data_IF_757999540150
#
_entry.id   IF_757999540150
#
_cell.length_a   1.000
_cell.length_b   1.000
_cell.length_c   1.000
_cell.angle_alpha   90.00
_cell.angle_beta   90.00
_cell.angle_gamma   90.00
#
_symmetry.space_group_name_H-M   'P 1'
#
loop_
_entity.id
_entity.type
_entity.pdbx_description
1 polymer ?
#
# COMPACT_ATOMS: atom_id res chain seq x y z
N UNK A 1 -1.60 90.19 -42.17
CA UNK A 1 -1.13 88.82 -42.75
C UNK A 1 -0.66 88.30 -41.73
N UNK A 2 -1.25 87.58 -40.53
CA UNK A 2 -0.50 86.30 -39.53
C UNK A 2 -1.95 85.63 -39.37
N UNK A 3 -1.88 84.29 -39.78
CA UNK A 3 -3.20 83.59 -40.01
C UNK A 3 -2.09 82.67 -38.41
N UNK A 4 -3.87 82.27 -37.68
CA UNK A 4 -3.55 81.33 -36.59
C UNK A 4 -3.74 80.00 -36.90
N UNK A 5 -2.54 79.05 -36.58
CA UNK A 5 -2.93 77.77 -36.67
C UNK A 5 -2.98 76.97 -35.40
N UNK A 6 -4.05 76.45 -34.91
CA UNK A 6 -3.95 75.67 -33.48
C UNK A 6 -3.35 74.12 -34.07
N UNK A 7 -2.43 74.04 -32.94
CA UNK A 7 -2.24 72.07 -33.01
C UNK A 7 -2.71 71.88 -31.86
N UNK A 8 -3.89 70.89 -32.25
CA UNK A 8 -4.19 69.75 -31.36
C UNK A 8 -3.46 68.87 -30.70
N UNK A 9 -3.05 69.14 -29.83
CA UNK A 9 -1.96 68.04 -28.82
C UNK A 9 -3.53 66.46 -28.47
N UNK A 10 -2.96 65.66 -29.49
CA UNK A 10 -3.62 64.52 -28.77
C UNK A 10 -2.79 63.54 -28.03
N UNK A 11 -3.31 63.48 -27.04
CA UNK A 11 -3.09 62.53 -25.60
C UNK A 11 -2.96 61.25 -25.78
N UNK A 12 -2.38 60.05 -26.83
CA UNK A 12 -2.03 58.79 -26.74
C UNK A 12 -1.62 58.58 -25.10
N UNK A 13 -3.14 58.16 -24.25
CA UNK A 13 -2.92 57.27 -23.02
C UNK A 13 -3.11 55.29 -23.67
N UNK A 14 -1.83 55.61 -23.42
CA UNK A 14 -1.61 53.84 -23.74
C UNK A 14 -1.93 53.03 -21.86
N UNK A 15 -2.92 52.67 -21.91
CA UNK A 15 -3.66 51.92 -21.32
C UNK A 15 -3.31 50.69 -21.47
N UNK A 16 -1.62 50.37 -21.06
CA UNK A 16 -1.48 48.77 -20.63
C UNK A 16 -1.84 48.25 -19.25
N UNK A 17 -3.35 47.68 -19.62
CA UNK A 17 -3.95 46.79 -18.63
C UNK A 17 -3.16 45.08 -18.93
N UNK A 18 -1.75 45.27 -18.30
CA UNK A 18 -1.39 43.73 -18.21
C UNK A 18 -2.26 43.14 -17.30
N UNK A 19 -3.27 42.72 -18.24
CA UNK A 19 -4.14 41.10 -17.56
C UNK A 19 -3.93 40.16 -18.62
N UNK A 20 -2.86 39.61 -18.74
CA UNK A 20 -2.73 38.07 -19.41
C UNK A 20 -2.33 37.47 -18.61
N UNK A 21 -3.29 36.02 -18.40
CA UNK A 21 -2.35 34.77 -17.92
C UNK A 21 -1.99 34.61 -17.30
N UNK A 22 -2.70 33.53 -15.72
CA UNK A 22 -2.39 32.86 -14.99
C UNK A 22 -2.27 31.81 -15.69
N UNK A 23 -1.00 30.94 -16.38
CA UNK A 23 -0.05 29.67 -16.20
C UNK A 23 0.98 29.89 -17.12
N UNK A 24 2.15 29.47 -16.46
CA UNK A 24 3.32 29.41 -17.13
C UNK A 24 3.47 27.85 -17.21
N UNK A 25 4.49 27.66 -18.54
CA UNK A 25 5.46 26.15 -18.76
C UNK A 25 6.69 27.35 -19.18
N UNK A 26 7.51 26.50 -18.23
CA UNK A 26 8.77 27.40 -18.21
C UNK A 26 10.02 26.11 -18.37
N UNK A 27 10.74 26.29 -19.49
CA UNK A 27 11.66 25.16 -19.60
C UNK A 27 13.00 25.96 -19.07
N UNK A 28 13.92 25.30 -18.39
CA UNK A 28 14.78 25.42 -17.82
C UNK A 28 15.87 24.71 -18.65
N UNK A 29 17.49 25.09 -18.69
CA UNK A 29 18.47 24.52 -19.39
C UNK A 29 18.79 23.77 -18.61
N UNK A 30 18.31 23.14 -18.05
CA UNK A 30 18.67 21.75 -16.93
C UNK A 30 17.51 20.68 -17.40
N UNK A 31 17.18 21.15 -18.55
CA UNK A 31 16.10 19.85 -19.28
C UNK A 31 14.74 19.73 -18.54
N UNK A 32 14.73 20.36 -17.50
CA UNK A 32 13.40 20.81 -16.32
C UNK A 32 12.04 21.36 -17.34
N UNK A 33 11.34 20.99 -16.79
CA UNK A 33 9.85 21.92 -17.62
C UNK A 33 8.86 21.90 -16.46
N UNK A 34 8.87 23.03 -16.11
CA UNK A 34 7.92 23.16 -14.70
C UNK A 34 6.87 23.75 -15.47
N UNK A 35 5.56 23.00 -14.99
CA UNK A 35 3.84 24.14 -15.37
C UNK A 35 3.81 24.52 -14.05
N UNK A 36 3.47 25.60 -13.79
CA UNK A 36 2.83 26.56 -13.09
C UNK A 36 3.76 27.93 -12.50
N UNK A 37 2.95 28.70 -11.58
CA UNK A 37 3.40 29.93 -11.23
C UNK A 37 4.57 29.86 -10.49
N UNK A 38 5.77 31.08 -10.99
CA UNK A 38 6.80 31.27 -10.31
C UNK A 38 6.46 32.95 -9.44
N UNK A 39 7.10 32.72 -8.31
CA UNK A 39 6.78 34.00 -7.29
C UNK A 39 8.39 34.16 -7.14
N UNK A 40 8.94 34.54 -7.52
CA UNK A 40 10.58 35.44 -7.44
C UNK A 40 11.18 34.96 -6.06
N UNK A 41 12.85 34.92 -5.68
CA UNK A 41 13.66 34.15 -5.76
C UNK A 41 13.58 33.00 -4.71
N UNK A 42 12.95 33.15 -3.95
CA UNK A 42 12.83 32.03 -2.38
C UNK A 42 11.40 31.04 -2.42
N UNK A 43 11.44 29.88 -2.86
CA UNK A 43 10.25 28.81 -3.03
C UNK A 43 8.89 29.08 -3.52
N UNK A 44 8.79 28.20 -4.49
CA UNK A 44 7.41 28.69 -4.93
C UNK A 44 6.13 28.23 -3.89
N UNK A 45 5.13 29.28 -3.77
CA UNK A 45 3.82 28.81 -3.16
C UNK A 45 2.68 28.00 -4.05
N UNK A 46 2.53 26.97 -3.07
CA UNK A 46 2.00 25.48 -3.59
C UNK A 46 1.76 25.12 -5.09
N UNK A 47 2.70 25.07 -5.39
CA UNK A 47 3.15 24.70 -6.77
C UNK A 47 4.02 23.45 -6.97
N UNK A 48 3.29 22.46 -7.92
CA UNK A 48 3.32 22.10 -9.38
C UNK A 48 5.16 21.52 -9.63
N UNK A 49 4.71 21.06 -10.97
CA UNK A 49 5.01 19.44 -11.70
C UNK A 49 6.36 19.83 -12.40
N UNK A 50 7.29 19.07 -12.72
CA UNK A 50 8.03 18.09 -13.84
C UNK A 50 9.58 18.19 -14.14
N UNK A 51 9.77 17.02 -15.45
CA UNK A 51 11.00 16.18 -15.13
C UNK A 51 12.06 16.62 -16.00
N UNK A 52 13.17 16.13 -15.72
CA UNK A 52 13.87 15.10 -16.32
C UNK A 52 14.53 14.27 -14.76
N UNK A 53 14.49 12.97 -15.17
CA UNK A 53 14.72 11.79 -13.87
C UNK A 53 13.79 11.30 -13.10
N UNK A 54 12.06 12.09 -13.54
CA UNK A 54 11.22 11.56 -12.32
C UNK A 54 10.21 12.51 -12.35
N UNK A 55 8.68 12.03 -12.04
CA UNK A 55 7.70 13.18 -11.79
C UNK A 55 7.35 13.28 -10.65
N UNK A 56 7.25 14.69 -10.70
CA UNK A 56 7.40 15.28 -8.84
C UNK A 56 6.05 15.93 -8.92
N UNK A 57 5.31 15.58 -8.12
CA UNK A 57 3.97 16.34 -7.98
C UNK A 57 4.20 16.44 -6.53
N UNK A 58 4.20 18.20 -6.41
CA UNK A 58 4.18 19.10 -5.10
C UNK A 58 2.94 20.00 -5.00
N UNK A 59 1.92 20.06 -3.74
CA UNK A 59 0.47 20.53 -3.58
C UNK A 59 1.32 21.94 -2.08
N UNK A 60 2.59 21.42 -1.28
CA UNK A 60 3.04 22.60 -0.65
C UNK A 60 4.25 22.65 -0.29
N UNK A 61 5.26 23.73 0.25
CA UNK A 61 6.54 23.37 0.86
C UNK A 61 6.71 22.32 0.94
N UNK A 62 7.06 21.28 0.87
CA UNK A 62 7.39 20.10 2.07
C UNK A 62 6.64 19.00 1.43
N UNK A 63 5.92 18.99 0.76
CA UNK A 63 4.58 18.01 1.09
C UNK A 63 4.35 17.56 -0.70
N UNK A 64 4.76 15.93 -1.16
CA UNK A 64 4.45 15.74 -2.40
C UNK A 64 4.78 14.28 -2.89
N UNK A 65 4.94 14.39 -3.42
CA UNK A 65 5.09 12.54 -4.60
C UNK A 65 6.12 12.46 -5.92
N UNK A 66 7.21 11.33 -5.91
CA UNK A 66 7.53 11.21 -6.82
C UNK A 66 7.58 9.89 -7.37
N UNK A 67 7.79 9.86 -8.70
CA UNK A 67 7.95 8.52 -9.64
C UNK A 67 9.39 8.73 -9.64
N UNK A 68 10.38 7.75 -9.55
CA UNK A 68 11.69 8.05 -9.85
C UNK A 68 12.24 6.60 -10.11
N UNK A 69 13.59 5.98 -10.72
CA UNK A 69 14.13 4.68 -10.05
C UNK A 69 14.79 4.66 -9.00
N UNK A 70 14.20 3.44 -8.33
CA UNK A 70 14.72 3.52 -7.69
C UNK A 70 16.42 2.42 -8.14
N UNK A 71 17.50 3.19 -7.90
CA UNK A 71 18.77 2.40 -8.06
C UNK A 71 19.15 0.67 -7.46
N UNK A 72 18.87 -0.21 -7.92
CA UNK A 72 19.39 -1.21 -7.07
C UNK A 72 20.71 -2.09 -7.64
N UNK A 73 21.29 -2.84 -7.06
CA UNK A 73 23.13 -3.32 -6.89
C UNK A 73 22.45 -4.62 -6.99
N UNK A 74 22.91 -5.52 -7.44
CA UNK A 74 22.92 -7.17 -8.21
C UNK A 74 23.93 -8.05 -8.45
N UNK A 75 24.48 -8.28 -7.44
CA UNK A 75 25.62 -9.22 -8.71
C UNK A 75 26.76 -8.09 -9.44
N UNK A 76 26.64 -7.02 -8.42
CA UNK A 76 27.89 -5.63 -9.54
C UNK A 76 27.19 -5.36 -10.40
N UNK A 77 25.56 -5.41 -10.73
CA UNK A 77 25.25 -4.75 -11.83
C UNK A 77 24.36 -3.84 -11.63
N UNK A 78 23.85 -2.16 -11.69
CA UNK A 78 23.18 -1.41 -11.74
C UNK A 78 22.21 -2.19 -12.32
N UNK A 79 20.70 -1.68 -11.96
CA UNK A 79 19.39 -1.50 -12.31
C UNK A 79 18.29 -0.51 -11.65
N UNK A 80 17.18 -0.43 -12.53
CA UNK A 80 16.06 0.57 -12.57
C UNK A 80 15.19 0.24 -11.92
N UNK A 81 14.35 0.50 -11.23
CA UNK A 81 13.24 0.20 -10.99
C UNK A 81 11.87 1.22 -10.68
N UNK A 82 10.83 1.37 -11.39
CA UNK A 82 9.90 2.57 -11.61
C UNK A 82 9.22 2.58 -9.84
N UNK A 83 9.26 3.81 -9.20
CA UNK A 83 9.01 3.46 -7.87
C UNK A 83 7.81 4.86 -7.63
N UNK A 84 7.61 4.75 -6.51
CA UNK A 84 6.72 5.88 -5.84
C UNK A 84 6.76 6.11 -4.32
N UNK A 85 7.62 7.19 -4.32
CA UNK A 85 7.90 8.09 -2.97
C UNK A 85 7.26 8.60 -2.38
N UNK A 86 7.50 9.16 -1.05
CA UNK A 86 6.93 10.84 -0.36
C UNK A 86 8.31 11.17 -0.37
N UNK A 87 7.99 12.73 -0.42
CA UNK A 87 8.83 13.88 0.20
C UNK A 87 9.58 13.80 1.00
N UNK A 88 10.87 14.47 1.45
CA UNK A 88 11.66 14.79 2.72
C UNK A 88 10.77 14.13 4.14
N UNK A 89 9.95 14.13 4.33
CA UNK A 89 9.35 13.78 5.67
C UNK A 89 8.74 12.14 5.85
N UNK A 90 9.23 11.21 4.77
CA UNK A 90 8.48 9.97 4.70
C UNK A 90 6.93 9.17 4.81
N UNK A 91 6.56 10.61 4.65
CA UNK A 91 5.16 10.92 5.14
C UNK A 91 4.07 11.11 4.01
N UNK A 92 3.32 9.97 3.31
CA UNK A 92 2.50 10.25 2.56
C UNK A 92 1.07 9.06 3.01
N UNK A 93 -0.20 9.38 2.52
CA UNK A 93 -1.34 8.93 2.66
C UNK A 93 -1.74 7.93 1.36
N UNK A 94 -1.86 6.51 1.37
CA UNK A 94 -2.32 5.66 -0.04
C UNK A 94 -3.74 5.92 0.17
N UNK A 95 -4.43 7.16 -0.27
CA UNK A 95 -5.92 7.22 0.06
C UNK A 95 -6.37 7.90 1.44
N UNK A 96 -7.82 8.32 1.90
CA UNK A 96 -8.11 8.78 2.87
C UNK A 96 -9.05 7.63 3.56
N UNK A 97 -9.62 8.09 4.41
CA UNK A 97 -11.45 7.68 5.17
C UNK A 97 -12.08 8.42 4.45
N UNK A 98 -12.59 8.68 3.10
CA UNK A 98 -13.21 9.53 2.53
C UNK A 98 -13.25 8.97 1.07
N UNK A 99 -11.54 8.67 0.71
CA UNK A 99 -11.30 8.61 -0.80
C UNK A 99 -10.33 7.32 -0.97
N UNK A 100 -11.06 6.28 0.00
CA UNK A 100 -10.06 5.25 0.03
C UNK A 100 -9.53 4.17 -1.42
N UNK A 101 -8.28 3.54 -1.40
CA UNK A 101 -8.54 2.65 -2.97
C UNK A 101 -9.18 1.48 -2.61
N UNK A 102 -9.84 1.08 -3.76
CA UNK A 102 -10.74 -0.31 -3.65
C UNK A 102 -10.02 -1.37 -3.06
N UNK A 103 -8.43 -1.78 -3.78
CA UNK A 103 -7.67 -2.62 -3.55
C UNK A 103 -6.08 -2.35 -3.80
N UNK A 104 -5.20 -2.85 -3.06
CA UNK A 104 -3.54 -3.00 -3.41
C UNK A 104 -3.38 -3.87 -4.23
N UNK A 105 -2.64 -4.33 -5.15
CA UNK A 105 -2.25 -5.71 -5.88
C UNK A 105 -0.69 -5.99 -6.01
N UNK A 106 -0.08 -6.93 -5.06
CA UNK A 106 1.12 -6.41 -5.01
C UNK A 106 1.43 -7.88 -4.73
N UNK A 107 2.73 -8.89 -5.07
CA UNK A 107 3.96 -9.88 -4.59
C UNK A 107 4.35 -9.78 -3.18
N UNK A 108 4.50 -8.33 -2.95
CA UNK A 108 4.89 -7.97 -1.91
C UNK A 108 4.42 -6.66 -0.82
N UNK A 109 4.12 -7.02 0.33
CA UNK A 109 3.88 -5.70 1.44
C UNK A 109 4.57 -5.70 2.66
N UNK A 110 5.66 -4.82 2.56
CA UNK A 110 6.00 -4.20 4.13
C UNK A 110 5.57 -3.33 4.42
N UNK A 111 5.34 -3.83 5.85
CA UNK A 111 4.76 -2.47 6.49
C UNK A 111 5.12 -2.86 8.16
N UNK A 112 5.33 -1.82 8.55
CA UNK A 112 5.53 -1.92 10.14
C UNK A 112 4.12 -2.36 10.77
N UNK A 113 2.88 -2.72 10.66
CA UNK A 113 1.86 -2.83 11.03
C UNK A 113 0.79 -2.51 10.00
N UNK A 114 -0.35 -3.51 9.91
CA UNK A 114 -1.70 -3.82 9.36
C UNK A 114 -2.84 -3.48 10.49
N UNK A 115 -3.73 -2.41 10.36
CA UNK A 115 -4.84 -2.34 11.29
C UNK A 115 -6.10 -2.40 10.14
N UNK A 116 -7.01 -3.58 10.61
CA UNK A 116 -8.09 -3.84 9.96
C UNK A 116 -9.42 -3.67 11.01
N UNK A 117 -10.45 -2.82 10.55
CA UNK A 117 -11.34 -2.23 10.61
C UNK A 117 -12.34 -3.69 11.28
N UNK A 118 -12.59 -3.28 12.71
CA UNK A 118 -13.54 -4.35 13.14
C UNK A 118 -14.41 -3.48 14.00
N UNK A 119 -14.86 -2.35 14.16
CA UNK A 119 -16.34 -1.61 14.38
C UNK A 119 -17.58 -2.53 14.14
N UNK A 120 -18.25 -2.58 15.47
CA UNK A 120 -19.88 -3.22 15.55
C UNK A 120 -21.21 -2.99 14.46
N UNK A 121 -20.52 -1.65 14.24
CA UNK A 121 -21.62 -0.62 13.32
C UNK A 121 -21.58 -0.76 11.60
N UNK A 122 -19.96 -1.56 11.84
CA UNK A 122 -19.75 -2.41 10.35
C UNK A 122 -20.30 -4.02 10.11
N UNK A 123 -21.02 -4.57 11.08
CA UNK A 123 -20.88 -6.15 11.30
C UNK A 123 -22.46 -5.72 11.18
N UNK A 124 -22.98 -7.64 11.03
CA UNK A 124 -24.16 -7.79 11.04
C UNK A 124 -23.83 -9.42 11.32
N UNK A 125 -25.58 -10.03 11.72
CA UNK A 125 -25.41 -11.41 11.88
C UNK A 125 -24.04 -11.75 12.20
N UNK A 126 -24.31 -11.13 13.65
CA UNK A 126 -23.26 -11.61 14.70
C UNK A 126 -23.48 -13.01 15.53
N UNK A 127 -22.29 -14.13 15.37
CA UNK A 127 -22.85 -15.71 16.06
C UNK A 127 -21.48 -15.72 16.65
N UNK A 128 -21.60 -16.34 17.69
CA UNK A 128 -20.24 -16.55 18.38
C UNK A 128 -19.38 -17.92 17.75
N UNK A 129 -18.27 -17.51 18.00
CA UNK A 129 -17.49 -19.30 17.71
C UNK A 129 -17.61 -19.69 18.76
N UNK A 130 -18.06 -21.01 18.82
CA UNK A 130 -18.15 -22.52 19.74
C UNK A 130 -16.59 -22.53 20.00
N UNK A 131 -15.95 -23.01 21.46
CA UNK A 131 -14.80 -22.85 21.64
C UNK A 131 -14.86 -24.65 21.44
N UNK A 132 -15.29 -25.15 21.56
CA UNK A 132 -15.56 -26.85 21.31
C UNK A 132 -15.31 -26.94 19.78
N UNK A 133 -15.96 -26.66 18.78
CA UNK A 133 -16.06 -26.78 17.16
C UNK A 133 -14.75 -25.48 17.13
N UNK A 134 -13.86 -24.46 17.70
CA UNK A 134 -12.78 -23.72 17.13
C UNK A 134 -11.11 -25.08 17.33
N UNK A 135 -11.63 -25.75 18.49
CA UNK A 135 -10.61 -26.38 18.67
C UNK A 135 -10.26 -27.89 17.96
N UNK A 136 -11.92 -28.10 18.07
CA UNK A 136 -11.82 -29.83 16.75
C UNK A 136 -11.81 -29.02 15.36
N UNK A 137 -11.58 -28.18 14.92
CA UNK A 137 -11.33 -27.51 13.63
C UNK A 137 -9.81 -27.56 13.58
N UNK A 138 -8.91 -26.84 14.82
CA UNK A 138 -7.91 -26.63 14.52
C UNK A 138 -7.05 -28.08 15.10
N UNK A 139 -7.37 -28.80 15.48
CA UNK A 139 -7.04 -30.01 15.26
C UNK A 139 -7.07 -31.09 13.53
N UNK A 140 -7.68 -30.56 13.26
CA UNK A 140 -7.45 -31.37 11.73
C UNK A 140 -6.71 -30.49 11.05
N UNK A 141 -6.10 -29.28 11.36
CA UNK A 141 -5.27 -28.37 10.58
C UNK A 141 -3.93 -28.57 10.47
N UNK A 142 -3.20 -29.15 9.37
CA UNK A 142 -1.79 -29.64 9.00
C UNK A 142 -1.16 -27.97 8.74
N UNK A 143 0.04 -28.11 9.43
CA UNK A 143 1.08 -27.34 8.91
C UNK A 143 2.36 -28.09 7.87
N UNK A 144 3.10 -27.18 7.08
CA UNK A 144 3.49 -27.89 6.32
C UNK A 144 5.10 -26.51 6.20
N UNK A 145 5.68 -26.80 5.61
CA UNK A 145 7.19 -26.65 5.62
C UNK A 145 7.20 -26.67 4.25
N UNK A 146 7.39 -25.69 3.14
CA UNK A 146 7.70 -25.89 2.12
C UNK A 146 8.31 -24.57 0.99
N UNK A 147 8.91 -25.22 -0.43
CA UNK A 147 9.61 -23.99 -0.86
C UNK A 147 8.72 -23.72 -2.44
N UNK A 148 8.68 -22.37 -2.35
CA UNK A 148 8.48 -21.71 -3.66
C UNK A 148 8.44 -22.53 -4.93
N UNK A 149 7.47 -22.89 -5.99
CA UNK A 149 7.29 -23.04 -7.14
C UNK A 149 7.75 -22.53 -8.07
N UNK A 150 9.40 -23.00 -8.94
CA UNK A 150 10.25 -22.18 -9.80
C UNK A 150 9.31 -21.86 -10.80
N UNK A 151 8.18 -23.24 -11.40
CA UNK A 151 7.09 -23.21 -12.56
C UNK A 151 6.15 -21.88 -12.48
N UNK A 152 5.73 -21.88 -11.37
CA UNK A 152 4.68 -20.58 -11.09
C UNK A 152 5.15 -19.51 -10.91
N UNK A 153 6.16 -19.19 -11.19
CA UNK A 153 6.78 -17.89 -11.38
C UNK A 153 7.23 -17.43 -12.50
N UNK A 154 5.98 -17.38 -13.37
CA UNK A 154 6.00 -16.91 -14.85
C UNK A 154 6.19 -15.15 -15.38
N UNK A 155 6.93 -14.86 -16.28
CA UNK A 155 7.02 -13.34 -16.12
C UNK A 155 7.40 -12.63 -15.85
N UNK A 156 8.22 -13.11 -14.70
CA UNK A 156 9.06 -12.41 -13.91
C UNK A 156 10.39 -12.57 -14.21
N UNK A 157 10.97 -11.62 -14.26
CA UNK A 157 12.59 -11.08 -14.54
C UNK A 157 13.45 -12.15 -14.07
N UNK A 158 14.31 -12.81 -14.46
CA UNK A 158 15.30 -13.86 -13.97
C UNK A 158 16.05 -12.84 -12.62
N UNK A 159 16.17 -12.14 -12.10
CA UNK A 159 16.83 -11.64 -11.44
C UNK A 159 15.67 -11.79 -9.88
N UNK A 160 14.67 -10.89 -10.22
CA UNK A 160 13.53 -10.91 -8.93
C UNK A 160 12.98 -12.66 -9.02
N UNK A 161 12.88 -13.06 -10.02
CA UNK A 161 12.55 -14.92 -9.75
C UNK A 161 13.60 -15.32 -9.09
N UNK A 162 14.69 -15.24 -8.82
CA UNK A 162 16.07 -15.36 -8.06
C UNK A 162 15.55 -15.20 -6.24
N UNK A 163 15.61 -13.90 -6.32
CA UNK A 163 15.10 -13.15 -5.27
C UNK A 163 13.36 -13.81 -4.27
N UNK A 164 12.60 -14.26 -5.11
CA UNK A 164 11.60 -14.84 -4.75
C UNK A 164 11.77 -16.70 -4.11
N UNK A 165 12.65 -16.80 -5.10
CA UNK A 165 13.20 -18.50 -4.98
C UNK A 165 13.95 -18.12 -3.58
N UNK A 166 14.85 -17.65 -3.25
CA UNK A 166 15.70 -17.41 -2.04
C UNK A 166 14.68 -17.04 -0.88
N UNK A 167 14.07 -16.17 -0.82
CA UNK A 167 12.93 -15.47 -0.20
C UNK A 167 11.93 -17.09 -0.05
N UNK A 168 11.73 -17.63 -0.97
CA UNK A 168 10.81 -18.50 -0.65
C UNK A 168 10.61 -19.97 -0.41
N UNK A 169 12.57 -19.98 -0.14
CA UNK A 169 12.79 -21.90 0.72
C UNK A 169 12.16 -21.82 1.86
N UNK A 170 12.24 -23.02 2.50
CA UNK A 170 11.83 -23.37 4.12
C UNK A 170 10.74 -22.61 4.72
N UNK A 171 9.81 -21.77 3.75
CA UNK A 171 8.31 -21.30 4.53
C UNK A 171 7.82 -22.16 5.09
N UNK A 172 6.94 -21.97 6.11
CA UNK A 172 5.80 -22.61 6.77
C UNK A 172 4.63 -21.96 7.10
N UNK A 173 3.28 -22.32 6.40
CA UNK A 173 2.23 -22.32 6.06
C UNK A 173 1.24 -23.60 5.97
N UNK A 174 0.36 -23.01 5.16
CA UNK A 174 -0.94 -24.23 5.02
C UNK A 174 -0.88 -24.35 3.43
N UNK A 175 -1.18 -25.66 3.25
CA UNK A 175 -1.83 -26.06 1.87
C UNK A 175 -3.56 -25.01 1.81
N UNK A 176 -3.69 -24.37 1.06
CA UNK A 176 -5.01 -23.61 1.32
C UNK A 176 -6.29 -24.54 0.95
N UNK A 177 -6.50 -26.14 -0.23
CA UNK A 177 -7.09 -27.05 -0.23
C UNK A 177 -7.44 -27.55 0.91
N UNK A 178 -6.25 -27.79 1.77
CA UNK A 178 -6.92 -28.18 2.60
C UNK A 178 -7.30 -27.68 4.17
N UNK A 179 -7.18 -26.61 4.19
CA UNK A 179 -8.03 -25.47 4.43
C UNK A 179 -9.21 -24.85 4.05
N UNK A 180 -9.48 -24.50 2.69
CA UNK A 180 -10.85 -24.90 2.73
C UNK A 180 -11.91 -25.94 3.14
N UNK A 181 -12.03 -26.99 3.06
CA UNK A 181 -12.29 -28.13 3.35
C UNK A 181 -12.62 -27.50 5.35
N UNK A 182 -11.73 -27.31 6.01
CA UNK A 182 -11.68 -26.94 7.29
C UNK A 182 -12.89 -25.82 8.05
N UNK A 183 -11.79 -24.96 7.33
CA UNK A 183 -12.10 -23.56 7.60
C UNK A 183 -12.08 -23.18 6.18
N UNK A 184 -13.47 -22.58 5.25
CA UNK A 184 -13.58 -22.20 4.21
C UNK A 184 -13.70 -20.50 4.17
N UNK A 185 -14.00 -19.97 4.75
CA UNK A 185 -14.16 -18.58 5.30
C UNK A 185 -12.61 -17.77 5.10
N UNK A 186 -11.72 -18.55 5.34
CA UNK A 186 -10.37 -18.70 5.84
C UNK A 186 -9.50 -18.18 4.54
N UNK A 187 -10.23 -19.01 3.23
CA UNK A 187 -9.70 -19.32 1.82
C UNK A 187 -10.74 -18.77 0.88
N UNK A 188 -9.47 -17.61 -0.27
CA UNK A 188 -10.38 -17.17 -1.42
C UNK A 188 -9.51 -17.82 -2.83
N UNK A 189 -10.47 -18.10 -3.50
CA UNK A 189 -9.91 -18.72 -4.86
C UNK A 189 -10.00 -16.88 -5.54
N UNK A 190 -8.87 -17.01 -6.22
CA UNK A 190 -8.87 -16.00 -7.60
C UNK A 190 -9.51 -16.76 -8.76
N UNK A 191 -10.85 -16.54 -9.51
CA UNK A 191 -11.91 -17.16 -10.77
C UNK A 191 -10.87 -16.66 -11.94
N UNK A 192 -9.80 -16.29 -11.73
CA UNK A 192 -9.21 -15.77 -12.90
C UNK A 192 -8.15 -17.00 -13.63
N UNK A 193 -7.16 -17.24 -12.27
CA UNK A 193 -6.13 -17.99 -12.42
C UNK A 193 -5.92 -19.12 -11.65
N UNK A 194 -7.30 -19.56 -11.19
CA UNK A 194 -7.71 -21.03 -9.67
C UNK A 194 -7.18 -20.79 -8.75
N UNK A 195 -6.12 -19.26 -8.44
CA UNK A 195 -5.53 -19.66 -7.20
C UNK A 195 -5.76 -19.57 -5.81
N UNK A 196 -5.17 -19.99 -4.78
CA UNK A 196 -5.98 -20.49 -3.83
C UNK A 196 -5.28 -19.31 -2.83
N UNK A 197 -5.52 -18.98 -2.16
CA UNK A 197 -5.04 -17.46 -1.02
C UNK A 197 -5.52 -17.73 0.41
N UNK A 198 -4.79 -17.70 1.13
CA UNK A 198 -5.20 -18.02 2.52
C UNK A 198 -4.84 -16.68 3.49
N UNK A 199 -6.50 -16.31 4.09
CA UNK A 199 -5.96 -15.22 5.42
C UNK A 199 -5.82 -15.50 6.84
N UNK A 200 -4.95 -15.68 6.85
CA UNK A 200 -3.75 -15.99 8.42
C UNK A 200 -4.66 -14.82 9.26
N UNK A 201 -5.32 -14.05 9.18
CA UNK A 201 -6.00 -13.33 10.47
C UNK A 201 -6.94 -13.99 10.72
N UNK A 202 -7.88 -14.46 9.61
CA UNK A 202 -9.06 -14.87 10.13
C UNK A 202 -8.97 -16.42 11.18
N UNK A 203 -7.68 -16.69 11.06
CA UNK A 203 -7.12 -17.91 11.68
C UNK A 203 -7.27 -17.64 13.74
N UNK A 204 -6.46 -16.23 13.68
CA UNK A 204 -6.28 -15.71 15.47
C UNK A 204 -7.61 -16.08 16.25
N UNK A 205 -8.91 -15.62 15.71
CA UNK A 205 -10.13 -15.85 16.38
C UNK A 205 -10.53 -16.82 16.78
N UNK A 206 -10.35 -18.23 15.90
CA UNK A 206 -10.67 -19.62 15.67
C UNK A 206 -9.23 -19.92 17.14
N UNK A 207 -7.98 -19.85 16.98
CA UNK A 207 -7.32 -20.07 17.60
C UNK A 207 -7.27 -19.73 19.32
N UNK A 208 -7.80 -18.62 19.60
CA UNK A 208 -8.10 -17.91 20.50
C UNK A 208 -8.89 -18.74 21.42
N UNK A 209 -10.10 -18.62 20.77
CA UNK A 209 -11.32 -19.55 21.21
C UNK A 209 -11.24 -21.35 21.44
N UNK A 210 -9.98 -21.85 20.77
CA UNK A 210 -9.42 -22.96 20.86
C UNK A 210 -8.83 -23.22 21.94
N UNK A 211 -7.23 -22.28 22.32
CA UNK A 211 -6.85 -21.77 23.19
C UNK A 211 -7.80 -22.07 24.61
N UNK A 212 -8.68 -21.12 24.64
CA UNK A 212 -9.89 -21.09 25.76
C UNK A 212 -10.13 -22.68 25.90
N UNK A 213 -10.98 -23.12 24.96
CA UNK A 213 -11.10 -24.74 25.54
C UNK A 213 -10.45 -25.69 25.68
N UNK A 214 -8.59 -25.06 25.28
CA UNK A 214 -7.54 -26.23 25.78
C UNK A 214 -8.21 -25.74 27.62
N UNK A 215 -7.40 -24.52 27.67
CA UNK A 215 -7.56 -24.35 29.26
C UNK A 215 -8.71 -25.07 30.13
N UNK A 216 -9.67 -24.88 29.66
CA UNK A 216 -11.50 -25.22 30.50
C UNK A 216 -10.53 -27.03 30.20
N UNK A 217 -10.00 -28.13 29.23
CA UNK A 217 -10.09 -29.20 29.86
C UNK A 217 -8.57 -29.50 30.59
N UNK A 218 -8.01 -28.42 30.79
CA UNK A 218 -6.99 -28.45 31.76
C UNK A 218 -7.10 -28.37 33.21
N UNK A 219 -8.31 -27.42 33.70
CA UNK A 219 -8.46 -27.15 34.60
C UNK A 219 -9.67 -28.27 35.23
N UNK A 220 -10.38 -29.02 34.42
CA UNK A 220 -11.10 -29.88 34.24
C UNK A 220 -10.11 -31.26 34.93
N UNK A 221 -9.03 -31.13 34.02
CA UNK A 221 -8.38 -32.60 34.72
C UNK A 221 -7.74 -32.31 35.47
N UNK A 222 -7.19 -31.28 35.82
CA UNK A 222 -6.61 -31.05 37.30
C UNK A 222 -7.17 -31.14 38.63
N UNK A 223 -8.72 -30.76 38.32
CA UNK A 223 -9.14 -30.91 39.34
C UNK A 223 -9.81 -32.59 39.82
N UNK A 224 -9.74 -33.10 38.74
CA UNK A 224 -9.96 -34.87 38.73
C UNK A 224 -8.36 -35.53 39.22
N UNK A 225 -7.50 -34.56 39.22
CA UNK A 225 -6.04 -35.53 39.52
C UNK A 225 -6.22 -35.24 40.89
N UNK A 226 -6.65 -34.07 41.24
CA UNK A 226 -6.71 -33.52 43.19
C UNK A 226 -8.00 -34.35 43.77
N UNK A 227 -8.75 -34.75 43.21
CA UNK A 227 -9.77 -35.57 43.81
C UNK A 227 -9.68 -36.97 43.70
N UNK A 228 -8.96 -37.42 42.66
CA UNK A 228 -8.32 -38.78 42.68
C UNK A 228 -6.84 -38.97 44.00
N UNK A 229 -6.33 -37.87 44.23
CA UNK A 229 -5.24 -37.89 45.14
C UNK A 229 -5.56 -37.94 46.39
N UNK A 230 -6.67 -37.24 46.59
CA UNK A 230 -7.58 -37.43 48.01
C UNK A 230 -8.15 -38.71 48.40
N UNK A 231 -8.48 -39.60 47.11
CA UNK A 231 -8.51 -40.87 47.68
C UNK A 231 -7.23 -42.13 48.10
#
# INVERSE_FOLDING_TARGET
>A
MKRLIHLNLVTATVIFAISSSKAQIKVFNTDQVQVGALWWPTFPSSKQLFINGGLEVREYPGTGMFIQNYHNLYNGTWYDDPSIVSHFNYGGWVGTPGQAMFAVYTNFLYAAGVQITSDERLKTNIKTITSKDALEKIKLIKSYTYDYNDAMLINIEEKKKEALLKGGKNQIGFMAQELAQILPEAVKVDEKNGTYSVNYIMLIPVLVEAVKEQQTKIAELEQKITELKQK
#
